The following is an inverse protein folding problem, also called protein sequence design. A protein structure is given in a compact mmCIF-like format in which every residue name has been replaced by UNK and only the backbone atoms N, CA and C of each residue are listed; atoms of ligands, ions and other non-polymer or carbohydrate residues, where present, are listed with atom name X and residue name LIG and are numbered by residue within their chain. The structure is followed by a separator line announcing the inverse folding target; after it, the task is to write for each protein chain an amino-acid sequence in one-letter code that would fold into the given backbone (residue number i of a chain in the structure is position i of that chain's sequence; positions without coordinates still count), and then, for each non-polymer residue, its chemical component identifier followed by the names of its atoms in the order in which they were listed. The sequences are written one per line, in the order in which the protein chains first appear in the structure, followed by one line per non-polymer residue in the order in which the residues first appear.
data_IF_532520000742
#
_entry.id   IF_532520000742
#
_cell.length_a   1.000
_cell.length_b   1.000
_cell.length_c   1.000
_cell.angle_alpha   90.00
_cell.angle_beta   90.00
_cell.angle_gamma   90.00
#
_symmetry.space_group_name_H-M   'P 1'
#
loop_
_entity.id
_entity.type
_entity.pdbx_description
1 polymer ?
#
# COMPACT_ATOMS: atom_id res chain seq x y z
N UNK A 1 13.89 3.28 16.33
CA UNK A 1 13.74 4.67 16.93
C UNK A 1 15.02 4.91 18.17
N UNK A 2 15.69 5.61 18.18
CA UNK A 2 16.69 6.32 19.72
C UNK A 2 15.86 7.14 20.04
N UNK A 3 15.49 6.82 21.71
CA UNK A 3 14.58 7.43 22.17
C UNK A 3 15.75 8.69 22.72
N UNK A 4 16.86 8.54 22.83
CA UNK A 4 17.61 9.57 23.85
C UNK A 4 17.96 10.73 22.54
N UNK A 5 18.18 10.37 21.60
CA UNK A 5 17.99 11.56 20.72
C UNK A 5 16.76 11.98 19.46
N UNK A 6 15.76 11.27 20.44
CA UNK A 6 14.38 11.89 19.64
C UNK A 6 14.21 11.09 17.89
N UNK A 7 15.02 10.51 17.56
CA UNK A 7 15.18 10.48 15.88
C UNK A 7 14.59 9.07 15.58
N UNK A 8 13.98 8.88 14.46
CA UNK A 8 13.33 7.86 13.72
C UNK A 8 14.50 7.46 12.23
N UNK A 9 15.26 6.44 12.31
CA UNK A 9 15.74 5.68 10.72
C UNK A 9 14.40 5.05 10.42
N UNK A 10 13.65 5.62 9.50
CA UNK A 10 11.77 4.88 8.82
C UNK A 10 12.58 4.15 8.08
N UNK A 11 13.62 4.10 6.98
CA UNK A 11 13.97 3.40 5.66
C UNK A 11 12.89 4.20 4.83
N UNK A 12 12.24 3.36 4.16
CA UNK A 12 11.38 3.11 3.24
C UNK A 12 9.77 3.37 3.87
N UNK A 13 9.86 2.69 5.32
CA UNK A 13 8.30 2.73 5.86
C UNK A 13 7.89 4.04 5.92
N UNK A 14 8.56 5.25 6.04
CA UNK A 14 8.05 6.68 5.79
C UNK A 14 8.85 7.38 5.27
N UNK A 15 7.92 7.66 3.88
CA UNK A 15 8.99 8.47 3.01
C UNK A 15 8.29 9.95 3.08
N UNK A 16 9.03 11.26 2.68
CA UNK A 16 8.04 12.73 2.87
C UNK A 16 7.14 13.24 2.28
N UNK A 17 7.23 12.94 1.24
CA UNK A 17 6.69 13.16 -0.43
C UNK A 17 5.91 11.90 -0.98
N UNK A 18 6.27 10.90 -1.28
CA UNK A 18 6.12 10.37 -2.07
C UNK A 18 5.74 8.63 -1.09
N UNK A 19 4.73 7.89 -1.43
CA UNK A 19 4.26 7.00 -0.77
C UNK A 19 5.21 5.31 -1.36
N UNK A 20 5.59 4.80 0.23
CA UNK A 20 6.03 3.39 -0.30
C UNK A 20 5.17 2.56 -1.20
N UNK A 21 6.61 1.98 -2.35
CA UNK A 21 6.05 0.72 -2.78
C UNK A 21 5.46 -0.49 -2.09
N UNK A 22 4.34 -1.12 -1.60
CA UNK A 22 3.52 -1.61 -0.96
C UNK A 22 3.64 -3.11 -2.54
N UNK A 23 4.04 -4.30 -2.23
CA UNK A 23 4.10 -5.18 -3.26
C UNK A 23 3.60 -6.69 -2.80
N UNK A 24 2.69 -7.20 -3.27
CA UNK A 24 2.91 -9.03 -2.99
C UNK A 24 4.44 -9.39 -4.25
N UNK A 25 4.96 -10.14 -3.54
CA UNK A 25 5.90 -10.66 -4.40
C UNK A 25 5.98 -12.17 -5.08
N UNK A 26 6.24 -12.53 -5.65
CA UNK A 26 6.16 -13.76 -6.49
C UNK A 26 6.50 -14.99 -5.60
N UNK A 27 8.08 -14.91 -4.57
CA UNK A 27 7.87 -15.81 -3.71
C UNK A 27 6.97 -15.99 -2.53
N UNK A 28 6.11 -15.26 -2.39
CA UNK A 28 4.70 -14.96 -1.44
C UNK A 28 3.89 -14.88 -1.73
N UNK A 29 2.95 -15.17 -2.98
CA UNK A 29 1.68 -14.84 -3.67
C UNK A 29 0.52 -14.67 -2.72
N UNK A 30 0.49 -15.02 -2.09
CA UNK A 30 -0.74 -14.79 -1.40
C UNK A 30 0.02 -13.96 0.46
N UNK A 31 1.01 -13.31 0.09
CA UNK A 31 0.81 -12.61 1.41
C UNK A 31 -0.24 -11.49 1.58
N UNK A 32 -0.27 -10.50 2.58
CA UNK A 32 -1.01 -9.26 2.77
C UNK A 32 0.27 -8.04 2.95
N UNK A 33 1.11 -7.70 2.14
CA UNK A 33 1.91 -6.85 2.65
C UNK A 33 1.28 -5.16 3.29
N UNK A 34 0.24 -4.80 2.86
CA UNK A 34 -0.62 -3.81 2.95
C UNK A 34 -1.12 -3.83 4.74
N UNK A 35 -1.91 -5.04 5.05
CA UNK A 35 -2.04 -5.01 6.23
C UNK A 35 -1.16 -4.89 7.00
N UNK A 36 0.28 -5.47 7.07
CA UNK A 36 1.33 -5.63 7.79
C UNK A 36 1.90 -3.90 7.49
N UNK A 37 2.19 -3.08 6.55
CA UNK A 37 2.10 -1.77 6.46
C UNK A 37 1.77 -1.03 7.08
N UNK A 38 0.05 -1.31 7.09
CA UNK A 38 -0.89 -0.38 8.09
C UNK A 38 -0.91 -0.41 8.96
N UNK A 39 -0.20 -1.83 9.68
CA UNK A 39 -0.43 -2.19 11.22
C UNK A 39 1.08 -1.52 11.65
N UNK A 40 1.89 -1.26 10.66
CA UNK A 40 3.73 -0.93 11.33
C UNK A 40 2.90 0.70 11.32
N UNK A 41 2.78 1.41 10.50
CA UNK A 41 2.35 2.91 10.34
C UNK A 41 1.65 3.25 11.75
N UNK A 42 0.54 2.71 12.63
CA UNK A 42 -0.23 2.69 13.47
C UNK A 42 1.31 2.62 14.41
N UNK A 43 1.89 1.67 14.26
CA UNK A 43 2.83 1.80 15.46
C UNK A 43 3.58 3.19 15.68
N UNK A 44 4.20 3.59 14.57
CA UNK A 44 4.87 4.55 14.38
C UNK A 44 4.24 5.80 14.45
N UNK A 45 2.77 5.88 14.55
CA UNK A 45 2.00 6.75 15.06
C UNK A 45 2.14 7.57 16.45
N UNK A 46 2.71 6.31 17.26
CA UNK A 46 2.40 6.39 18.93
C UNK A 46 3.90 7.53 19.47
N UNK A 47 5.08 7.02 18.15
CA UNK A 47 5.98 7.92 19.07
C UNK A 47 6.11 9.53 18.91
N UNK A 48 6.58 10.19 19.60
CA UNK A 48 6.55 11.51 20.66
C UNK A 48 6.48 12.62 18.95
N UNK A 49 5.75 13.56 19.11
CA UNK A 49 5.29 14.83 18.35
C UNK A 49 6.60 15.25 17.20
N UNK A 50 7.40 15.45 18.57
CA UNK A 50 8.85 16.53 17.88
C UNK A 50 10.08 15.15 17.62
N UNK A 51 9.45 13.90 16.77
CA UNK A 51 10.74 13.36 16.58
C UNK A 51 10.95 13.99 15.60
N UNK A 52 12.27 13.69 15.27
CA UNK A 52 13.08 13.83 13.74
C UNK A 52 13.67 12.26 13.05
N UNK A 53 12.62 12.51 11.82
CA UNK A 53 12.37 11.59 11.11
C UNK A 53 13.60 11.51 9.73
N UNK A 54 14.63 10.09 9.63
CA UNK A 54 15.48 10.13 8.71
C UNK A 54 15.25 8.98 7.71
N UNK A 55 14.63 9.07 6.54
CA UNK A 55 14.37 8.27 5.57
C UNK A 55 14.88 8.10 4.26
N UNK A 56 15.04 6.74 3.58
CA UNK A 56 16.08 6.50 2.98
C UNK A 56 15.67 7.40 1.52
N UNK A 57 15.22 8.00 1.47
CA UNK A 57 14.55 8.95 0.26
C UNK A 57 13.97 10.33 0.56
N UNK A 58 14.49 11.26 0.12
CA UNK A 58 14.37 12.65 0.70
C UNK A 58 14.77 13.53 1.82
N UNK A 59 14.23 14.55 2.05
CA UNK A 59 15.34 14.70 3.48
C UNK A 59 14.55 14.31 4.45
N UNK A 60 15.38 14.71 5.68
CA UNK A 60 15.04 14.74 7.15
C UNK A 60 14.05 15.44 7.16
N UNK A 61 12.66 15.10 8.15
CA UNK A 61 11.78 16.04 8.10
C UNK A 61 11.30 15.64 9.78
N UNK A 62 10.26 16.53 10.29
CA UNK A 62 9.51 16.57 11.49
C UNK A 62 8.00 16.23 10.99
N UNK A 63 7.19 15.76 11.70
CA UNK A 63 5.41 15.96 11.59
C UNK A 63 5.31 14.46 11.20
N UNK A 64 6.03 13.27 11.81
CA UNK A 64 5.67 12.12 11.25
C UNK A 64 4.15 11.61 11.49
N UNK A 65 3.38 12.08 12.91
CA UNK A 65 2.03 11.68 12.81
C UNK A 65 1.03 12.23 11.78
N UNK A 66 1.09 13.32 11.43
CA UNK A 66 0.55 14.11 10.52
C UNK A 66 0.88 12.78 8.65
N UNK A 67 1.95 12.56 8.67
CA UNK A 67 2.17 12.18 7.44
C UNK A 67 2.15 10.55 7.66
N UNK A 68 1.97 10.33 8.91
CA UNK A 68 1.57 8.43 8.47
C UNK A 68 -0.11 8.58 8.89
N UNK A 69 -0.64 9.69 9.45
CA UNK A 69 -2.51 9.72 8.84
C UNK A 69 -2.41 10.25 7.45
N UNK A 70 -1.80 10.77 6.14
CA UNK A 70 -1.79 10.89 5.18
C UNK A 70 -1.82 9.94 4.38
N UNK A 71 -0.90 8.74 5.05
CA UNK A 71 -0.32 7.64 4.45
C UNK A 71 -1.79 6.29 4.93
N UNK A 72 -2.21 6.15 6.06
CA UNK A 72 -3.38 5.25 6.76
C UNK A 72 -4.67 6.15 4.93
N UNK A 73 -4.80 7.08 4.95
CA UNK A 73 -6.03 7.86 4.32
C UNK A 73 -6.09 7.77 3.38
N UNK A 74 -4.63 7.86 2.52
CA UNK A 74 -4.57 7.40 0.91
C UNK A 74 -4.93 5.81 0.76
N UNK A 75 -4.03 5.44 1.10
CA UNK A 75 -4.65 3.90 1.15
C UNK A 75 -5.80 3.36 1.91
N UNK A 76 -6.63 4.13 2.71
CA UNK A 76 -8.21 3.90 2.48
C UNK A 76 -9.01 4.44 1.33
N UNK A 77 -8.29 5.59 1.11
CA UNK A 77 -9.47 5.86 -0.10
C UNK A 77 -9.13 5.04 -1.33
N UNK A 78 -8.15 4.35 -1.68
CA UNK A 78 -7.60 3.49 -2.63
C UNK A 78 -8.74 2.05 -2.47
N UNK A 79 -8.67 1.56 -1.52
CA UNK A 79 -9.36 0.47 -1.48
C UNK A 79 -11.05 0.85 -1.15
N UNK A 80 -11.58 1.98 -1.16
CA UNK A 80 -12.72 2.21 -1.54
C UNK A 80 -13.02 2.21 -2.79
N UNK A 81 -11.86 2.97 -3.79
CA UNK A 81 -12.03 3.39 -5.21
C UNK A 81 -12.07 1.36 -5.51
N UNK A 82 -11.35 0.96 -5.28
CA UNK A 82 -11.26 -0.47 -5.62
C UNK A 82 -12.35 -1.77 -5.43
N UNK A 83 -13.22 -1.17 -4.18
CA UNK A 83 -13.90 -1.58 -3.68
C UNK A 83 -15.44 -1.32 -4.70
N UNK A 84 -15.42 -0.33 -5.20
CA UNK A 84 -15.95 0.06 -6.40
C UNK A 84 -16.22 -0.30 -7.78
N UNK A 85 -14.77 -0.10 -8.18
CA UNK A 85 -14.24 -1.00 -9.60
C UNK A 85 -14.36 -2.38 -9.68
N UNK A 86 -14.84 -3.15 -8.73
CA UNK A 86 -15.05 -4.75 -8.27
C UNK A 86 -16.25 -5.04 -8.32
N UNK A 87 -17.27 -3.60 -8.44
CA UNK A 87 -19.13 -4.11 -8.58
C UNK A 87 -18.84 -5.27 -9.88
N UNK A 88 -18.37 -5.46 -10.93
CA UNK A 88 -17.80 -6.48 -11.81
C UNK A 88 -16.72 -7.40 -11.59
N UNK A 89 -16.46 -8.22 -12.03
CA UNK A 89 -15.50 -8.93 -11.78
C UNK A 89 -14.28 -8.18 -12.24
N UNK A 90 -13.19 -8.17 -11.53
CA UNK A 90 -11.49 -7.24 -12.25
C UNK A 90 -10.30 -8.37 -11.66
N UNK A 91 -9.24 -8.34 -13.02
CA UNK A 91 -7.68 -9.07 -12.69
C UNK A 91 -7.46 -7.73 -11.98
N UNK A 92 -5.78 -7.71 -11.49
CA UNK A 92 -5.03 -7.09 -10.83
C UNK A 92 -4.77 -6.01 -11.84
N UNK A 93 -4.47 -6.75 -13.36
CA UNK A 93 -4.34 -5.54 -14.40
C UNK A 93 -5.56 -4.52 -15.11
N UNK A 94 -6.38 -4.89 -14.98
CA UNK A 94 -7.60 -4.13 -15.09
C UNK A 94 -7.70 -2.80 -14.11
N UNK A 95 -7.12 -3.28 -13.28
CA UNK A 95 -7.06 -2.17 -11.58
C UNK A 95 -5.91 -1.36 -12.09
N UNK A 96 -4.65 -1.27 -12.57
CA UNK A 96 -4.21 -0.69 -12.92
C UNK A 96 -4.52 0.84 -13.29
N UNK A 97 -5.14 1.05 -14.39
CA UNK A 97 -5.80 2.44 -14.84
C UNK A 97 -6.49 3.34 -13.82
N UNK A 98 -6.76 2.83 -12.64
CA UNK A 98 -7.11 3.41 -11.58
C UNK A 98 -6.45 3.85 -10.52
N UNK A 99 -5.56 2.52 -10.55
CA UNK A 99 -4.36 3.21 -9.45
C UNK A 99 -3.21 3.62 -10.00
N UNK A 100 -3.04 4.19 -11.24
CA UNK A 100 -2.25 4.98 -11.63
C UNK A 100 -1.98 5.15 -12.83
N UNK A 101 -2.64 7.02 -12.64
CA UNK A 101 -3.27 7.79 -13.90
C UNK A 101 -2.15 8.12 -14.86
N UNK A 102 -1.44 7.52 -14.80
CA UNK A 102 -0.02 8.05 -15.91
C UNK A 102 0.25 6.63 -16.58
N UNK A 103 0.80 6.79 -17.99
CA UNK A 103 1.13 5.61 -18.34
C UNK A 103 2.31 4.88 -17.93
N UNK A 104 2.69 3.87 -17.46
CA UNK A 104 3.43 3.34 -17.00
C UNK A 104 4.66 2.52 -18.18
N UNK A 105 6.19 2.37 -18.06
CA UNK A 105 6.57 1.26 -18.31
C UNK A 105 7.02 0.43 -18.32
N UNK A 106 7.35 -0.75 -18.52
CA UNK A 106 7.40 -2.53 -18.57
C UNK A 106 7.83 -2.63 -17.36
N UNK A 107 9.04 -1.75 -16.52
CA UNK A 107 9.41 -2.18 -15.36
C UNK A 107 8.71 -1.30 -14.13
N UNK A 108 8.27 -0.40 -14.50
CA UNK A 108 6.84 0.51 -13.72
C UNK A 108 5.47 -0.64 -13.51
N UNK A 109 5.38 -0.85 -15.00
CA UNK A 109 3.99 -2.09 -14.85
C UNK A 109 3.75 -3.06 -13.78
N UNK A 110 5.50 -4.01 -13.78
CA UNK A 110 5.88 -5.08 -12.41
C UNK A 110 5.30 -4.38 -11.17
N UNK A 111 5.98 -3.85 -10.96
CA UNK A 111 6.34 -2.77 -9.82
C UNK A 111 4.39 -2.42 -9.48
N UNK A 112 3.77 -1.61 -9.95
CA UNK A 112 2.58 -1.42 -10.31
C UNK A 112 1.11 -2.85 -9.72
N UNK A 113 2.19 -4.01 -10.74
CA UNK A 113 1.23 -5.47 -10.07
C UNK A 113 0.84 -5.72 -8.98
N UNK A 114 2.12 -5.81 -8.79
CA UNK A 114 2.28 -6.13 -7.10
C UNK A 114 2.00 -5.31 -5.94
N UNK A 115 1.69 -4.07 -6.22
CA UNK A 115 1.13 -3.01 -5.10
C UNK A 115 -0.49 -2.95 -5.55
N UNK A 116 -1.17 -3.26 -6.83
CA UNK A 116 -2.62 -3.78 -7.07
C UNK A 116 -2.87 -4.99 -6.56
N UNK A 117 -2.39 -5.86 -6.45
CA UNK A 117 -2.31 -7.61 -5.91
C UNK A 117 -2.49 -7.02 -4.31
N UNK A 118 -1.54 -6.20 -3.62
CA UNK A 118 -1.03 -5.80 -1.99
C UNK A 118 -3.07 -5.08 -1.86
N UNK A 119 -3.21 -4.23 -2.46
CA UNK A 119 -4.61 -3.53 -2.36
C UNK A 119 -5.83 -4.88 -2.49
N UNK A 120 -5.72 -5.69 -3.72
CA UNK A 120 -6.64 -6.46 -3.82
C UNK A 120 -6.67 -7.45 -2.61
N UNK A 121 -5.57 -7.88 -2.17
CA UNK A 121 -5.43 -8.81 -1.07
C UNK A 121 -5.77 -8.39 0.23
N UNK A 122 -5.48 -6.76 0.33
CA UNK A 122 -6.29 -6.54 1.62
C UNK A 122 -7.90 -6.58 1.88
N UNK A 123 -8.15 -5.89 0.75
CA UNK A 123 -10.03 -6.43 0.66
C UNK A 123 -10.51 -7.59 0.63
N UNK A 124 -9.59 -8.82 -0.05
CA UNK A 124 -9.64 -10.77 -0.18
C UNK A 124 -9.75 -10.98 1.56
N UNK A 125 -8.61 -10.77 1.91
CA UNK A 125 -8.48 -10.74 3.74
C UNK A 125 -9.34 -10.26 4.91
N UNK A 126 -10.02 -9.02 4.44
CA UNK A 126 -10.94 -8.70 4.79
C UNK A 126 -12.55 -8.27 4.84
N UNK A 127 -12.52 -9.52 3.65
CA UNK A 127 -13.98 -10.15 3.46
C UNK A 127 -14.66 -9.35 2.88
N UNK A 128 -14.39 -7.93 1.90
CA UNK A 128 -14.79 -7.23 0.77
C UNK A 128 -14.75 -7.47 -0.06
N UNK A 129 -13.65 -8.05 -0.55
CA UNK A 129 -14.01 -8.89 -2.00
C UNK A 129 -13.65 -10.77 -1.97
N UNK A 130 -14.06 -10.66 -2.89
CA UNK A 130 -13.88 -12.43 -3.40
C UNK A 130 -13.21 -12.54 -4.24
N UNK A 131 -12.45 -13.87 -4.73
CA UNK A 131 -11.72 -14.11 -5.41
C UNK A 131 -11.78 -15.56 -6.01
N UNK A 132 -12.06 -16.00 -7.21
CA UNK A 132 -11.68 -16.67 -8.11
C UNK A 132 -10.95 -16.71 -9.49
N UNK A 133 -11.03 -18.11 -9.95
CA UNK A 133 -9.84 -17.97 -10.78
C UNK A 133 -10.84 -18.44 -12.52
N UNK A 134 -10.74 -17.33 -13.16
CA UNK A 134 -11.92 -17.74 -14.66
C UNK A 134 -11.26 -18.71 -15.53
N UNK A 135 -12.16 -18.92 -16.68
CA UNK A 135 -11.40 -20.12 -17.74
C UNK A 135 -10.13 -19.80 -18.47
N UNK A 136 -9.45 -18.50 -17.93
CA UNK A 136 -8.46 -18.73 -18.26
C UNK A 136 -7.13 -18.73 -16.99
N UNK A 137 -7.74 -19.01 -15.77
CA UNK A 137 -6.75 -18.98 -14.96
C UNK A 137 -6.46 -18.23 -14.20
N UNK A 138 -6.69 -16.72 -14.90
CA UNK A 138 -6.62 -15.48 -13.59
C UNK A 138 -7.09 -15.50 -13.12
N UNK A 139 -6.58 -14.93 -11.88
CA UNK A 139 -7.35 -14.29 -10.77
C UNK A 139 -7.93 -13.24 -11.12
N UNK A 140 -9.35 -13.46 -10.16
CA UNK A 140 -10.99 -12.44 -10.51
C UNK A 140 -11.76 -11.90 -9.08
N UNK A 141 -11.12 -11.20 -9.13
CA UNK A 141 -11.91 -9.93 -7.62
C UNK A 141 -13.52 -9.38 -7.89
N UNK A 142 -14.25 -9.90 -6.95
CA UNK A 142 -15.45 -9.16 -7.26
C UNK A 142 -16.28 -8.86 -5.52
N UNK A 143 -16.64 -7.77 -5.80
CA UNK A 143 -17.45 -7.07 -4.31
C UNK A 143 -18.25 -8.21 -3.53
N UNK A 144 -18.12 -8.59 -2.59
CA UNK A 144 -19.14 -9.42 -1.64
C UNK A 144 -20.42 -9.07 -1.33
#
# INVERSE_FOLDING_TARGET
YCADLGVLIAGDMVLPRITTNVSVQAVEPDANPLRWFMDSLAVHATLPADTLVLPSHGLPFHGLRERVRYLRNHHKQRLEELVQACATPKSAADVLPLLFRRKLDERETRIAMGEALAHMHELYYDGRLRRYRDEQGVWRYTKT
#
